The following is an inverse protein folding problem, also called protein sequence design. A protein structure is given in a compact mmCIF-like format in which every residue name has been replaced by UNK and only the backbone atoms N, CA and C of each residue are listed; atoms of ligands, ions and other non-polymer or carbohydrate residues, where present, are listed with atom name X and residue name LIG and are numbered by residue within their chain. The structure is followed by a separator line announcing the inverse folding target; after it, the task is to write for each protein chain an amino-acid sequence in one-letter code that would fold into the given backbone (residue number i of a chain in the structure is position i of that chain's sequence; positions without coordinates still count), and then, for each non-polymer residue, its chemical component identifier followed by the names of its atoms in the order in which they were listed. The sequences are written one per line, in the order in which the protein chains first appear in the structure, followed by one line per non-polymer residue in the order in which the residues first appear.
data_IF_054978219657
#
_entry.id   IF_054978219657
#
_cell.length_a   1.000
_cell.length_b   1.000
_cell.length_c   1.000
_cell.angle_alpha   90.00
_cell.angle_beta   90.00
_cell.angle_gamma   90.00
#
_symmetry.space_group_name_H-M   'P 1'
#
loop_
_entity.id
_entity.type
_entity.pdbx_description
1 polymer ?
#
# COMPACT_ATOMS: atom_id res chain seq x y z
N UNK A 1 -19.39 42.36 20.16
CA UNK A 1 -19.06 40.91 19.55
C UNK A 1 -18.95 39.98 18.69
N UNK A 2 -20.25 40.72 17.67
CA UNK A 2 -20.37 39.83 16.37
C UNK A 2 -19.23 39.64 16.09
N UNK A 3 -18.30 40.65 15.04
CA UNK A 3 -16.99 40.09 14.12
C UNK A 3 -16.21 39.40 14.75
N UNK A 4 -15.90 39.57 16.40
CA UNK A 4 -14.90 38.91 16.72
C UNK A 4 -14.73 37.46 16.93
N UNK A 5 -16.49 37.07 16.90
CA UNK A 5 -17.04 35.81 17.02
C UNK A 5 -16.60 35.20 15.44
N UNK A 6 -17.21 36.03 14.60
CA UNK A 6 -16.97 35.47 13.38
C UNK A 6 -15.81 35.33 12.96
N UNK A 7 -14.83 36.27 13.15
CA UNK A 7 -13.41 36.04 13.13
C UNK A 7 -12.68 34.96 13.49
N UNK A 8 -12.76 34.56 14.68
CA UNK A 8 -12.50 33.64 15.72
C UNK A 8 -13.12 32.20 14.97
N UNK A 9 -14.62 31.75 14.70
CA UNK A 9 -14.77 30.54 13.94
C UNK A 9 -14.26 30.22 12.46
N UNK A 10 -13.62 31.88 11.83
CA UNK A 10 -13.29 31.45 10.28
C UNK A 10 -11.66 31.42 10.32
N UNK A 11 -11.39 31.66 11.39
CA UNK A 11 -9.51 31.58 11.83
C UNK A 11 -9.45 29.73 12.29
N UNK A 12 -10.50 29.57 13.13
CA UNK A 12 -10.44 28.12 13.98
C UNK A 12 -10.94 26.73 12.34
N UNK A 13 -11.66 27.41 11.59
CA UNK A 13 -12.12 26.44 10.40
C UNK A 13 -10.57 26.66 9.24
N UNK A 14 -10.14 27.89 9.01
CA UNK A 14 -8.99 27.90 8.36
C UNK A 14 -7.53 26.93 9.05
N UNK A 15 -7.46 26.94 10.15
CA UNK A 15 -6.36 25.97 10.66
C UNK A 15 -7.11 24.66 11.14
N UNK A 16 -8.38 24.11 11.60
CA UNK A 16 -8.96 23.47 10.98
C UNK A 16 -8.91 22.20 9.83
N UNK A 17 -9.21 22.83 8.80
CA UNK A 17 -9.03 22.68 7.38
C UNK A 17 -7.55 22.46 7.13
N UNK A 18 -6.63 23.09 6.99
CA UNK A 18 -5.25 23.30 6.98
C UNK A 18 -4.85 22.02 7.47
N UNK A 19 -5.08 21.97 9.13
CA UNK A 19 -4.24 20.45 9.96
C UNK A 19 -5.33 19.46 9.26
N UNK A 20 -6.16 19.22 8.75
CA UNK A 20 -6.94 18.12 8.26
C UNK A 20 -6.32 17.63 6.66
N UNK A 21 -6.18 18.82 5.80
CA UNK A 21 -5.16 18.36 4.52
C UNK A 21 -4.09 18.13 4.81
N UNK A 22 -3.27 18.57 5.35
CA UNK A 22 -1.84 18.18 5.36
C UNK A 22 -1.47 16.82 6.09
N UNK A 23 -2.57 16.41 7.06
CA UNK A 23 -2.36 14.81 7.50
C UNK A 23 -2.67 14.11 6.71
N UNK A 24 -3.84 14.38 5.63
CA UNK A 24 -4.14 13.62 4.28
C UNK A 24 -3.29 13.53 3.40
N UNK A 25 -2.58 14.37 3.04
CA UNK A 25 -1.02 14.66 2.07
C UNK A 25 0.05 14.07 3.31
N UNK A 26 0.20 13.76 4.23
CA UNK A 26 1.17 12.89 5.24
C UNK A 26 1.13 11.69 4.70
N UNK A 27 -0.09 11.18 4.94
CA UNK A 27 -0.81 9.71 4.83
C UNK A 27 -1.05 9.18 3.74
N UNK A 28 -0.69 9.90 2.40
CA UNK A 28 0.03 9.66 1.16
C UNK A 28 0.93 9.29 0.97
N UNK A 29 1.88 10.14 1.48
CA UNK A 29 3.40 9.89 1.16
C UNK A 29 3.70 8.88 1.87
N UNK A 30 3.35 8.74 3.00
CA UNK A 30 3.75 7.39 3.69
C UNK A 30 3.42 6.47 2.77
N UNK A 31 2.02 6.13 2.77
CA UNK A 31 1.31 5.13 1.74
C UNK A 31 2.23 5.31 0.80
N UNK A 32 2.92 6.05 0.26
CA UNK A 32 3.18 5.68 -1.42
C UNK A 32 4.74 5.11 -0.49
N UNK A 33 5.43 5.60 0.22
CA UNK A 33 6.89 5.13 0.27
C UNK A 33 6.75 3.56 1.20
N UNK A 34 5.82 3.14 2.07
CA UNK A 34 5.22 1.80 2.38
C UNK A 34 5.15 0.98 0.51
N UNK A 35 4.37 1.48 -0.39
CA UNK A 35 4.10 0.99 -1.45
C UNK A 35 5.46 0.77 -2.28
N UNK A 36 6.41 1.97 -2.33
CA UNK A 36 7.41 1.49 -2.88
C UNK A 36 8.50 0.35 -2.42
N UNK A 37 8.67 0.27 -0.85
CA UNK A 37 9.10 -0.77 -0.04
C UNK A 37 8.83 -1.78 -0.61
N UNK A 38 7.70 -2.28 -0.17
CA UNK A 38 6.47 -3.54 -0.52
C UNK A 38 7.10 -3.92 -2.00
N UNK A 39 7.31 -3.07 -3.18
CA UNK A 39 7.41 -3.11 -4.52
C UNK A 39 9.25 -3.72 -4.61
N UNK A 40 9.74 -3.36 -3.87
CA UNK A 40 11.43 -3.11 -3.28
C UNK A 40 11.70 -4.72 -3.10
N UNK A 41 10.99 -5.26 -1.94
CA UNK A 41 11.43 -6.54 -1.16
C UNK A 41 10.26 -7.50 -2.25
N UNK A 42 9.35 -7.37 -2.88
CA UNK A 42 8.95 -8.34 -4.36
C UNK A 42 10.15 -8.47 -4.85
N UNK A 43 10.12 -7.19 -5.89
CA UNK A 43 11.37 -7.25 -6.68
C UNK A 43 12.49 -8.07 -6.24
N UNK A 44 13.53 -7.89 -4.93
CA UNK A 44 14.41 -8.43 -4.12
C UNK A 44 13.38 -10.29 -4.00
N UNK A 45 12.87 -10.23 -3.76
CA UNK A 45 12.28 -11.99 -3.09
C UNK A 45 12.18 -12.35 -4.31
N UNK A 46 11.79 -12.19 -6.02
CA UNK A 46 11.89 -12.93 -7.26
C UNK A 46 13.37 -12.79 -7.54
N UNK A 47 14.04 -11.98 -7.93
CA UNK A 47 15.52 -11.81 -7.93
C UNK A 47 15.67 -12.95 -7.23
N UNK A 48 16.25 -12.65 -5.78
CA UNK A 48 16.67 -13.83 -5.20
C UNK A 48 16.31 -15.22 -5.28
N UNK A 49 14.98 -15.66 -5.70
CA UNK A 49 14.75 -16.74 -6.27
C UNK A 49 15.17 -17.07 -7.68
N UNK A 50 15.18 -16.03 -8.58
CA UNK A 50 16.25 -16.75 -9.67
C UNK A 50 17.30 -17.07 -9.86
N UNK A 51 18.21 -16.76 -8.46
CA UNK A 51 19.51 -17.31 -8.70
C UNK A 51 19.90 -17.85 -7.74
N UNK A 52 18.66 -18.52 -6.99
CA UNK A 52 18.71 -19.80 -6.28
C UNK A 52 18.20 -20.70 -7.16
N UNK A 53 17.25 -20.41 -8.39
CA UNK A 53 17.04 -21.41 -9.43
C UNK A 53 18.38 -21.65 -10.55
N UNK A 54 19.16 -20.59 -10.08
CA UNK A 54 20.32 -21.07 -11.48
C UNK A 54 21.49 -21.76 -10.33
N UNK A 55 21.07 -21.60 -8.68
CA UNK A 55 21.69 -22.57 -8.25
C UNK A 55 21.71 -23.96 -8.29
N UNK A 56 20.40 -24.32 -7.87
CA UNK A 56 19.76 -25.25 -8.21
C UNK A 56 20.12 -25.96 -9.47
N UNK A 57 20.31 -25.66 -10.39
CA UNK A 57 20.64 -26.14 -12.13
C UNK A 57 21.94 -26.13 -12.11
N UNK A 58 22.88 -25.51 -11.23
CA UNK A 58 24.51 -25.58 -11.19
C UNK A 58 24.29 -27.10 -10.10
N UNK A 59 24.10 -27.28 -9.22
CA UNK A 59 24.62 -28.28 -8.42
C UNK A 59 23.91 -29.57 -8.72
N UNK A 60 22.95 -29.25 -9.70
CA UNK A 60 22.14 -30.69 -10.57
C UNK A 60 23.11 -31.24 -11.73
N UNK A 61 24.02 -30.34 -12.34
CA UNK A 61 25.06 -30.86 -13.54
C UNK A 61 26.01 -31.10 -12.84
N UNK A 62 26.79 -30.56 -11.57
CA UNK A 62 27.83 -31.42 -11.05
C UNK A 62 27.55 -32.66 -9.76
N UNK A 63 26.13 -33.04 -9.95
CA UNK A 63 25.55 -34.21 -9.36
C UNK A 63 25.77 -34.82 -10.30
N UNK A 64 25.29 -34.96 -11.62
CA UNK A 64 25.17 -35.71 -12.67
C UNK A 64 27.07 -36.11 -13.29
N UNK A 65 27.59 -35.09 -12.99
CA UNK A 65 28.73 -35.02 -13.87
C UNK A 65 29.79 -36.29 -12.27
N UNK A 66 29.61 -36.15 -10.98
CA UNK A 66 30.04 -37.13 -9.91
C UNK A 66 29.09 -38.16 -9.88
N UNK A 67 27.34 -38.13 -10.37
CA UNK A 67 27.12 -39.78 -10.97
C UNK A 67 27.99 -40.41 -11.72
N UNK A 68 28.34 -39.47 -12.87
CA UNK A 68 29.01 -40.28 -13.79
C UNK A 68 30.56 -40.70 -13.97
N UNK A 69 30.75 -39.60 -13.24
CA UNK A 69 32.61 -40.09 -12.68
C UNK A 69 32.39 -41.35 -11.59
N UNK A 70 31.49 -41.51 -10.81
CA UNK A 70 31.72 -42.80 -10.04
C UNK A 70 31.11 -43.98 -10.75
N UNK A 71 30.47 -44.30 -11.70
CA UNK A 71 29.83 -45.12 -12.86
C UNK A 71 30.71 -45.39 -13.23
N UNK A 72 31.74 -44.94 -13.83
CA UNK A 72 32.78 -44.66 -14.68
C UNK A 72 34.30 -45.63 -13.68
N UNK A 73 33.87 -45.07 -12.42
CA UNK A 73 35.45 -45.77 -11.84
C UNK A 73 34.90 -46.59 -11.43
N UNK A 74 34.01 -47.14 -11.07
CA UNK A 74 33.45 -48.59 -10.53
C UNK A 74 33.05 -49.78 -11.51
N UNK A 75 33.48 -49.46 -12.57
CA UNK A 75 34.42 -50.41 -13.79
C UNK A 75 32.55 -51.22 -13.97
N UNK A 76 31.85 -50.56 -13.46
CA UNK A 76 30.08 -51.64 -13.51
C UNK A 76 29.56 -50.81 -14.80
N UNK A 77 29.89 -52.10 -15.88
CA UNK A 77 28.45 -52.09 -17.48
C UNK A 77 27.38 -51.98 -16.75
N UNK A 78 26.99 -50.49 -16.07
CA UNK A 78 25.38 -50.31 -15.82
C UNK A 78 25.48 -49.65 -17.28
N UNK A 79 24.55 -50.64 -18.26
CA UNK A 79 24.57 -50.64 -19.57
C UNK A 79 23.64 -49.14 -20.31
N UNK A 80 24.00 -48.33 -20.65
CA UNK A 80 23.57 -46.82 -21.13
C UNK A 80 22.68 -46.53 -20.47
N UNK A 81 21.58 -47.13 -20.87
CA UNK A 81 20.66 -47.14 -20.05
C UNK A 81 20.33 -46.47 -18.77
N UNK A 82 20.68 -47.18 -17.67
CA UNK A 82 20.94 -46.74 -16.31
C UNK A 82 21.54 -45.34 -15.91
N UNK A 83 22.77 -45.09 -16.52
CA UNK A 83 23.46 -44.02 -16.31
C UNK A 83 22.82 -42.55 -17.02
N UNK A 84 22.17 -42.93 -18.17
CA UNK A 84 21.32 -41.69 -18.67
C UNK A 84 20.03 -41.56 -17.61
N UNK A 85 19.48 -42.99 -17.59
CA UNK A 85 17.95 -42.19 -16.73
C UNK A 85 18.53 -41.21 -15.49
N UNK A 86 19.54 -41.92 -15.07
CA UNK A 86 20.11 -41.58 -13.50
C UNK A 86 20.40 -39.91 -13.69
N UNK A 87 20.66 -38.93 -14.97
CA UNK A 87 21.58 -38.02 -15.08
C UNK A 87 20.43 -37.42 -15.61
N UNK A 88 19.07 -37.40 -16.68
CA UNK A 88 18.05 -37.15 -16.55
C UNK A 88 16.84 -37.05 -15.60
N UNK A 89 17.04 -37.75 -14.35
CA UNK A 89 16.11 -37.76 -13.17
C UNK A 89 16.79 -36.93 -12.44
N UNK A 90 18.11 -36.52 -12.36
CA UNK A 90 18.58 -35.34 -11.18
C UNK A 90 18.55 -33.84 -12.29
N UNK A 91 18.95 -33.68 -13.36
CA UNK A 91 18.43 -32.40 -14.52
C UNK A 91 16.81 -32.80 -14.40
N UNK A 92 16.18 -33.41 -14.58
CA UNK A 92 14.83 -33.19 -14.53
C UNK A 92 14.09 -32.70 -13.06
N UNK A 93 14.59 -33.08 -12.23
CA UNK A 93 13.96 -33.19 -11.13
C UNK A 93 14.51 -31.36 -10.19
N UNK A 94 15.49 -31.24 -10.79
CA UNK A 94 16.46 -30.00 -10.44
C UNK A 94 15.91 -28.73 -10.97
N UNK A 95 15.30 -28.93 -12.73
CA UNK A 95 14.31 -28.23 -13.40
C UNK A 95 13.25 -27.54 -12.83
N UNK A 96 12.60 -28.77 -12.51
CA UNK A 96 11.45 -29.30 -11.54
C UNK A 96 11.38 -27.90 -10.55
N UNK A 97 12.26 -28.38 -9.47
CA UNK A 97 12.80 -27.36 -8.46
C UNK A 97 12.40 -25.45 -8.61
N UNK A 98 13.78 -26.02 -9.45
CA UNK A 98 14.19 -24.70 -10.40
C UNK A 98 12.42 -23.60 -10.59
N UNK A 99 12.07 -24.31 -11.46
CA UNK A 99 10.92 -23.83 -12.05
C UNK A 99 9.74 -23.60 -11.02
N UNK A 100 9.70 -24.48 -9.64
CA UNK A 100 8.72 -23.84 -8.59
C UNK A 100 9.89 -22.70 -7.77
N UNK A 101 11.10 -22.80 -7.53
CA UNK A 101 11.68 -21.79 -6.76
C UNK A 101 11.35 -20.46 -7.76
N UNK A 102 11.22 -20.72 -9.09
CA UNK A 102 10.81 -18.91 -10.11
C UNK A 102 9.37 -19.11 -9.34
N UNK A 103 8.60 -19.97 -9.54
CA UNK A 103 7.15 -19.77 -9.54
C UNK A 103 6.38 -18.79 -8.33
N UNK A 104 7.15 -19.40 -7.48
CA UNK A 104 6.96 -19.09 -5.70
C UNK A 104 7.83 -17.92 -5.35
N UNK A 105 8.93 -17.62 -6.25
CA UNK A 105 9.36 -15.89 -6.37
C UNK A 105 8.33 -14.94 -6.50
N UNK A 106 7.62 -15.24 -7.92
CA UNK A 106 7.20 -14.78 -8.91
C UNK A 106 5.58 -14.48 -8.46
N UNK A 107 5.28 -15.29 -7.59
CA UNK A 107 3.88 -15.58 -6.68
C UNK A 107 4.27 -14.34 -5.54
N UNK A 108 5.44 -14.95 -4.90
CA UNK A 108 5.31 -13.75 -3.68
C UNK A 108 5.55 -11.79 -4.45
N UNK A 109 6.14 -11.79 -5.76
CA UNK A 109 6.26 -10.73 -6.66
C UNK A 109 4.81 -9.44 -6.73
N UNK A 110 3.89 -11.17 -6.82
CA UNK A 110 2.64 -10.86 -7.63
C UNK A 110 1.51 -9.92 -5.77
N UNK A 111 2.17 -10.90 -4.73
CA UNK A 111 1.10 -10.62 -3.58
C UNK A 111 2.18 -8.99 -3.33
N UNK A 112 2.95 -8.88 -3.23
CA UNK A 112 3.84 -7.26 -2.65
C UNK A 112 3.30 -6.37 -3.50
N UNK A 113 3.20 -6.76 -5.21
CA UNK A 113 2.53 -5.35 -5.80
C UNK A 113 1.10 -5.45 -5.55
N UNK A 114 0.22 -6.42 -5.24
CA UNK A 114 -1.00 -5.98 -4.85
C UNK A 114 -1.19 -5.49 -3.71
N UNK A 115 -0.13 -5.59 -2.65
CA UNK A 115 -0.28 -4.69 -1.05
C UNK A 115 0.49 -3.31 -1.69
N UNK A 116 1.54 -3.15 -2.17
CA UNK A 116 1.41 -1.62 -3.04
C UNK A 116 0.34 -1.34 -3.66
N UNK A 117 -0.11 -1.78 -4.44
CA UNK A 117 -1.35 -1.16 -4.71
C UNK A 117 -2.45 -1.25 -3.72
N UNK A 118 -2.63 -1.64 -2.98
CA UNK A 118 -3.63 -1.43 -1.43
C UNK A 118 -3.02 0.00 -0.76
N UNK A 119 -1.62 0.20 -0.66
CA UNK A 119 -1.03 0.94 0.39
C UNK A 119 -1.42 2.34 -0.56
N UNK A 120 -0.85 2.43 -1.88
CA UNK A 120 -1.34 3.44 -2.57
C UNK A 120 -2.99 3.84 -2.89
N UNK A 121 -3.95 3.25 -2.98
CA UNK A 121 -5.01 3.16 -2.73
C UNK A 121 -5.36 3.71 -1.46
N UNK A 122 -5.44 3.35 -0.18
CA UNK A 122 -5.59 3.77 0.90
C UNK A 122 -5.23 5.15 1.33
N UNK A 123 -4.13 5.65 0.84
CA UNK A 123 -3.01 6.70 1.11
C UNK A 123 -4.11 7.48 0.06
N UNK A 124 -4.22 7.39 -1.22
CA UNK A 124 -5.58 8.35 -1.95
C UNK A 124 -6.93 8.27 -1.04
N UNK A 125 -7.27 7.37 -0.44
CA UNK A 125 -8.97 7.30 0.43
C UNK A 125 -8.55 8.01 1.51
N UNK A 126 -7.43 8.32 2.03
CA UNK A 126 -7.09 8.78 3.53
C UNK A 126 -7.25 10.50 2.81
N UNK A 127 -6.83 10.68 1.89
CA UNK A 127 -6.71 12.23 1.24
C UNK A 127 -7.65 13.01 0.70
N UNK A 128 -8.30 11.93 -0.26
CA UNK A 128 -9.84 12.08 -0.70
C UNK A 128 -10.92 12.48 0.91
N UNK A 129 -10.77 11.64 1.99
CA UNK A 129 -11.73 11.46 2.85
C UNK A 129 -11.27 13.31 3.51
N UNK A 130 -9.70 13.22 3.60
CA UNK A 130 -9.53 14.54 4.27
C UNK A 130 -9.95 15.77 3.48
N UNK A 131 -10.22 15.89 2.38
CA UNK A 131 -10.21 16.90 1.38
C UNK A 131 -11.75 17.00 2.03
N UNK A 132 -12.54 15.68 1.35
CA UNK A 132 -14.11 16.08 2.07
C UNK A 132 -14.43 16.46 3.03
N UNK A 133 -13.67 15.98 4.40
CA UNK A 133 -13.88 16.37 5.91
C UNK A 133 -13.35 17.68 6.17
N UNK A 134 -12.44 18.23 5.42
CA UNK A 134 -12.36 19.71 5.20
C UNK A 134 -13.74 20.60 4.64
N UNK A 135 -14.04 20.54 3.40
CA UNK A 135 -15.28 20.58 2.49
C UNK A 135 -16.36 20.83 4.16
N UNK A 136 -16.69 19.98 4.42
CA UNK A 136 -17.67 19.69 5.62
C UNK A 136 -17.40 20.49 6.88
N UNK A 137 -16.25 20.75 6.73
CA UNK A 137 -16.05 21.63 8.65
C UNK A 137 -16.23 22.99 7.69
N UNK A 138 -15.86 23.34 6.80
CA UNK A 138 -16.31 24.76 6.03
C UNK A 138 -17.69 24.90 5.86
N UNK A 139 -18.52 24.22 5.05
CA UNK A 139 -20.04 24.13 5.42
C UNK A 139 -20.86 24.06 6.31
N UNK A 140 -20.19 23.25 7.30
CA UNK A 140 -20.98 22.99 8.75
C UNK A 140 -20.48 24.55 9.32
N UNK A 141 -19.02 25.40 9.48
CA UNK A 141 -19.17 26.66 10.25
C UNK A 141 -19.52 28.10 9.27
N UNK A 142 -20.39 27.47 7.76
CA UNK A 142 -20.81 28.35 7.48
C UNK A 142 -21.74 28.38 7.94
N UNK A 143 -22.80 27.35 7.86
CA UNK A 143 -24.10 27.07 8.29
C UNK A 143 -24.23 27.53 9.59
N UNK A 144 -23.46 27.24 10.78
CA UNK A 144 -23.69 27.49 12.10
C UNK A 144 -23.50 28.76 12.32
N UNK A 145 -22.48 30.02 11.91
CA UNK A 145 -22.83 31.08 11.28
C UNK A 145 -23.70 31.40 10.90
N UNK A 146 -24.67 30.87 9.79
CA UNK A 146 -25.89 31.26 9.14
C UNK A 146 -26.95 31.46 9.95
N UNK A 147 -26.97 30.04 10.99
CA UNK A 147 -27.97 29.50 11.81
C UNK A 147 -28.25 30.70 13.16
N UNK A 148 -26.28 30.91 13.47
CA UNK A 148 -26.53 31.43 14.49
C UNK A 148 -26.46 33.28 14.16
N UNK A 149 -26.51 34.16 12.82
CA UNK A 149 -26.96 35.60 12.23
C UNK A 149 -28.84 35.21 12.36
N UNK A 150 -29.17 34.55 11.87
CA UNK A 150 -30.12 34.02 11.66
C UNK A 150 -31.31 33.92 13.35
N UNK A 151 -30.93 33.62 13.72
CA UNK A 151 -31.07 33.27 15.53
C UNK A 151 -30.85 34.63 16.10
N UNK A 152 -29.71 35.21 15.79
CA UNK A 152 -29.59 36.60 16.45
C UNK A 152 -30.18 37.76 15.63
N UNK A 153 -30.79 37.96 14.31
CA UNK A 153 -31.55 38.24 13.98
C UNK A 153 -33.16 37.94 14.40
N UNK A 154 -33.31 37.23 14.76
CA UNK A 154 -34.82 36.52 15.09
C UNK A 154 -35.20 37.03 16.36
N UNK A 155 -33.82 36.90 17.70
CA UNK A 155 -33.94 37.53 18.96
C UNK A 155 -33.87 38.93 18.72
N UNK A 156 -33.16 39.66 17.86
CA UNK A 156 -33.60 41.34 17.71
C UNK A 156 -34.91 41.39 17.11
N UNK A 157 -35.12 40.59 16.50
CA UNK A 157 -36.74 40.86 15.73
C UNK A 157 -37.62 41.02 16.97
N UNK A 158 -37.27 40.18 17.86
CA UNK A 158 -38.84 39.35 19.33
C UNK A 158 -38.47 40.82 20.28
N UNK A 159 -37.66 41.49 20.02
CA UNK A 159 -37.32 43.15 20.98
C UNK A 159 -37.35 44.44 20.56
N UNK A 160 -38.27 44.75 19.30
CA UNK A 160 -38.35 45.57 18.82
C UNK A 160 -40.28 46.00 19.06
N UNK A 161 -40.67 44.75 19.65
CA UNK A 161 -42.32 45.11 20.04
C UNK A 161 -42.19 45.87 21.13
N UNK A 162 -41.76 46.89 21.70
CA UNK A 162 -41.71 47.22 23.12
C UNK A 162 -41.83 48.62 22.85
N UNK A 163 -41.85 50.22 22.08
CA UNK A 163 -41.64 50.70 22.52
C UNK A 163 -42.85 51.81 21.78
N UNK A 164 -44.17 52.11 22.69
CA UNK A 164 -45.45 52.70 22.56
C UNK A 164 -46.46 52.33 23.18
N UNK A 165 -46.96 52.95 23.84
CA UNK A 165 -48.17 52.86 24.28
C UNK A 165 -48.75 53.04 25.64
N UNK A 166 -48.68 53.99 26.25
CA UNK A 166 -50.08 54.40 26.98
C UNK A 166 -50.60 53.24 28.58
N UNK A 167 -50.21 53.84 29.62
CA UNK A 167 -51.00 53.94 30.59
C UNK A 167 -50.52 55.26 31.66
#
# INVERSE_FOLDING_TARGET
MGMAAYAAVAAATAYSVYTTQQSGKQAQLNADAQSEQAQKDADVAASAAVVQADRIRRMARNQASEANASLAASGVETGAGTAININEEIIGNAEEDAALTIFNGQNQRARGYTDASNYTLAGNQARSAANSQSIGTVLNAGASAGMSWKASAAGKNGTVAGVGGSK
#
